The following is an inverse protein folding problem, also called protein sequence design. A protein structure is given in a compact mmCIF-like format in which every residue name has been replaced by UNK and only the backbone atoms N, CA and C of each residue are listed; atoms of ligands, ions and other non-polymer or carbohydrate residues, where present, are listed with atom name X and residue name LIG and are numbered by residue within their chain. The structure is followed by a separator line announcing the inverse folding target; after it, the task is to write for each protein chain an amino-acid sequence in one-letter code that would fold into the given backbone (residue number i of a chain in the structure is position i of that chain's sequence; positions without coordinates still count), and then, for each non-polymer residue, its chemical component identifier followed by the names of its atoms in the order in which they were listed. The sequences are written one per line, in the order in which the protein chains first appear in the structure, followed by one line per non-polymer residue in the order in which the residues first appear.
data_IF_260710537777
#
_entry.id   IF_260710537777
#
_cell.length_a   1.000
_cell.length_b   1.000
_cell.length_c   1.000
_cell.angle_alpha   90.00
_cell.angle_beta   90.00
_cell.angle_gamma   90.00
#
_symmetry.space_group_name_H-M   'P 1'
#
loop_
_entity.id
_entity.type
_entity.pdbx_description
1 polymer ?
#
# COMPACT_ATOMS: atom_id res chain seq x y z
N UNK A 1 -10.91 -5.20 6.85
CA UNK A 1 -11.38 -4.18 5.54
C UNK A 1 -11.38 -2.72 6.64
N UNK A 2 -11.70 -2.88 8.19
CA UNK A 2 -11.19 -1.83 8.60
C UNK A 2 -9.88 -1.20 8.74
N UNK A 3 -8.81 -3.07 9.72
CA UNK A 3 -7.67 -2.00 10.03
C UNK A 3 -6.89 -1.56 8.44
N UNK A 4 -7.26 -1.50 7.06
CA UNK A 4 -6.01 -1.17 5.87
C UNK A 4 -7.04 0.44 5.89
N UNK A 5 -8.34 1.03 6.06
CA UNK A 5 -9.27 2.32 6.58
C UNK A 5 -8.35 2.78 7.55
N UNK A 6 -7.73 2.18 8.93
CA UNK A 6 -7.20 2.91 9.93
C UNK A 6 -5.69 3.02 9.34
N UNK A 7 -5.22 2.16 8.79
CA UNK A 7 -3.69 2.49 8.12
C UNK A 7 -3.61 4.04 6.64
N UNK A 8 -4.55 3.35 6.34
CA UNK A 8 -4.94 4.23 4.81
C UNK A 8 -5.07 5.88 5.55
N UNK A 9 -5.76 6.03 6.71
CA UNK A 9 -5.93 7.05 7.21
C UNK A 9 -5.09 8.28 7.61
N UNK A 10 -3.92 7.59 8.27
CA UNK A 10 -2.80 7.88 8.53
C UNK A 10 -1.82 8.34 7.36
N UNK A 11 -1.70 7.13 6.00
CA UNK A 11 -1.12 7.29 5.10
C UNK A 11 -1.67 8.66 4.09
N UNK A 12 -2.79 8.55 4.15
CA UNK A 12 -3.56 10.30 3.42
C UNK A 12 -3.15 11.46 3.50
N UNK A 13 -3.15 11.42 5.10
CA UNK A 13 -2.59 12.43 5.70
C UNK A 13 -0.89 12.94 6.03
N UNK A 14 -0.26 11.77 5.58
CA UNK A 14 1.57 11.67 4.72
C UNK A 14 1.48 12.17 3.80
N UNK A 15 0.34 11.54 2.54
CA UNK A 15 0.01 11.87 1.23
C UNK A 15 -0.09 13.99 1.16
N UNK A 16 -1.31 14.64 1.83
CA UNK A 16 -1.63 15.77 2.10
C UNK A 16 -0.09 16.75 2.19
N UNK A 17 0.68 15.91 3.34
CA UNK A 17 1.92 16.50 3.73
C UNK A 17 3.16 16.16 2.37
N UNK A 18 3.04 15.59 1.77
CA UNK A 18 3.96 15.10 0.48
C UNK A 18 3.50 15.86 -0.58
N UNK A 19 2.12 16.10 -0.86
CA UNK A 19 1.68 17.11 -1.88
C UNK A 19 1.66 18.43 -1.44
N UNK A 20 2.32 19.26 -0.49
CA UNK A 20 2.34 20.02 0.26
C UNK A 20 3.59 20.56 -0.57
N UNK A 21 4.03 21.34 -1.41
CA UNK A 21 5.12 21.98 -2.03
C UNK A 21 6.22 22.45 -1.10
N UNK A 22 6.03 23.31 -0.29
CA UNK A 22 7.17 23.45 1.13
C UNK A 22 7.28 22.58 1.73
N UNK A 23 6.30 21.66 2.68
CA UNK A 23 7.17 20.69 3.32
C UNK A 23 7.40 19.38 2.73
N UNK A 24 6.91 19.46 1.56
CA UNK A 24 8.23 18.53 0.67
C UNK A 24 9.00 18.69 0.64
N UNK A 25 10.08 19.95 0.61
CA UNK A 25 11.43 20.33 0.57
C UNK A 25 11.63 19.61 2.19
N UNK A 26 11.13 19.48 2.83
CA UNK A 26 11.77 18.87 4.31
C UNK A 26 11.77 17.30 4.19
N UNK A 27 10.97 16.59 3.46
CA UNK A 27 10.71 15.22 3.53
C UNK A 27 11.53 14.28 2.32
N UNK A 28 11.34 15.15 1.46
CA UNK A 28 12.05 14.80 -0.17
C UNK A 28 13.03 13.97 0.00
N UNK A 29 12.90 12.75 -0.41
CA UNK A 29 13.94 11.54 -0.50
C UNK A 29 14.65 11.21 1.13
N UNK A 30 13.49 11.34 2.11
CA UNK A 30 14.28 11.06 3.53
C UNK A 30 13.35 9.40 3.14
N UNK A 31 13.67 8.48 4.57
CA UNK A 31 12.72 7.78 4.70
C UNK A 31 11.26 8.02 5.17
N UNK A 32 10.65 9.16 5.26
CA UNK A 32 9.03 9.68 5.70
C UNK A 32 8.30 9.44 4.26
N UNK A 33 8.87 9.45 3.19
CA UNK A 33 8.10 8.80 1.97
C UNK A 33 8.02 7.21 1.41
N UNK A 34 8.93 6.45 1.95
CA UNK A 34 8.63 5.47 2.50
C UNK A 34 7.45 4.88 3.51
N UNK A 35 7.52 5.78 4.83
CA UNK A 35 6.78 5.59 5.72
C UNK A 35 5.20 6.02 5.04
N UNK A 36 5.15 6.67 4.38
CA UNK A 36 4.10 7.38 3.79
C UNK A 36 3.09 6.05 3.01
N UNK A 37 4.07 5.50 2.03
CA UNK A 37 3.28 4.30 1.12
C UNK A 37 3.19 2.85 1.26
N UNK A 38 4.01 2.80 2.58
CA UNK A 38 3.74 1.66 3.61
C UNK A 38 2.33 1.71 3.87
N UNK A 39 1.59 2.72 4.67
CA UNK A 39 0.61 2.76 5.16
C UNK A 39 -0.09 2.90 3.90
N UNK A 40 0.10 3.31 2.88
CA UNK A 40 -1.03 3.44 1.58
C UNK A 40 -1.09 1.72 0.81
N UNK A 41 0.33 1.79 -0.11
CA UNK A 41 0.11 0.47 -0.78
C UNK A 41 0.11 -1.01 0.15
N UNK A 42 1.53 -0.31 0.77
CA UNK A 42 1.87 -1.64 1.30
C UNK A 42 0.73 -2.34 2.59
N UNK A 43 -0.22 -1.74 3.16
CA UNK A 43 -0.95 -1.96 4.23
C UNK A 43 -2.13 -1.75 3.41
N UNK A 44 -2.73 -0.60 3.11
CA UNK A 44 -4.76 -0.49 2.54
C UNK A 44 -4.67 -1.59 1.65
N UNK A 45 -4.01 -1.93 0.54
CA UNK A 45 -4.07 -2.21 -0.91
C UNK A 45 -3.31 -3.76 -0.24
N UNK A 46 -2.25 -4.03 0.05
CA UNK A 46 -2.33 -5.28 0.89
C UNK A 46 -2.64 -5.82 1.67
N UNK A 47 -3.33 -5.71 2.62
CA UNK A 47 -4.49 -6.23 3.66
C UNK A 47 -5.75 -6.06 2.99
N UNK A 48 -6.39 -5.51 1.84
CA UNK A 48 -7.41 -5.39 1.25
C UNK A 48 -7.15 -7.01 0.69
N UNK A 49 -6.15 -7.10 -0.36
CA UNK A 49 -5.98 -8.13 -0.94
C UNK A 49 -5.86 -9.83 -0.06
N UNK A 50 -4.52 -9.34 0.81
CA UNK A 50 -5.19 -10.73 2.02
C UNK A 50 -6.93 -11.17 2.20
N UNK A 51 -7.38 -9.46 2.35
CA UNK A 51 -8.64 -9.89 2.69
C UNK A 51 -9.47 -11.04 1.95
N UNK A 52 -9.12 -10.45 0.51
CA UNK A 52 -9.99 -10.80 -0.57
C UNK A 52 -9.51 -12.58 -1.13
N UNK A 53 -8.35 -12.48 -0.55
CA UNK A 53 -8.05 -14.04 -0.96
C UNK A 53 -8.56 -14.91 0.23
N UNK A 54 -8.23 -14.45 1.38
CA UNK A 54 -9.38 -16.01 2.05
C UNK A 54 -10.73 -16.33 1.62
N UNK A 55 -11.29 -15.62 0.96
CA UNK A 55 -12.63 -15.86 0.21
C UNK A 55 -12.66 -16.19 -1.01
N UNK A 56 -11.80 -15.93 -2.05
CA UNK A 56 -11.50 -15.81 -3.74
C UNK A 56 -11.18 -17.35 -3.63
N UNK A 57 -9.47 -17.87 -2.81
CA UNK A 57 -9.16 -18.99 -3.07
C UNK A 57 -10.22 -20.17 -2.58
N UNK A 58 -10.61 -19.81 -1.38
CA UNK A 58 -11.66 -21.21 -1.17
C UNK A 58 -12.77 -21.12 -2.22
N UNK A 59 -13.59 -20.04 -2.93
CA UNK A 59 -14.25 -20.02 -4.18
C UNK A 59 -13.93 -20.67 -5.46
N UNK A 60 -12.75 -20.63 -5.45
CA UNK A 60 -11.74 -20.77 -6.66
C UNK A 60 -11.21 -22.46 -6.72
N UNK A 61 -10.93 -22.97 -5.23
CA UNK A 61 -10.70 -24.32 -5.21
C UNK A 61 -11.77 -25.29 -4.73
N UNK A 62 -12.74 -24.65 -4.18
CA UNK A 62 -14.11 -25.69 -3.80
C UNK A 62 -13.46 -26.42 -2.42
N UNK A 63 -13.02 -25.31 -1.57
CA UNK A 63 -11.99 -25.95 -0.62
C UNK A 63 -12.58 -25.00 0.83
N UNK A 64 -12.28 -25.05 2.17
CA UNK A 64 -12.59 -25.00 2.78
C UNK A 64 -11.75 -23.75 3.25
N UNK A 65 -11.70 -22.68 3.83
CA UNK A 65 -10.41 -21.55 4.21
C UNK A 65 -10.36 -22.54 5.68
N UNK A 66 -8.68 -22.85 5.48
CA UNK A 66 -7.59 -23.65 6.69
C UNK A 66 -7.75 -22.57 8.06
N UNK A 67 -8.42 -22.75 9.13
CA UNK A 67 -8.58 -21.92 10.08
C UNK A 67 -8.44 -20.84 10.19
N UNK A 68 -9.64 -20.11 10.28
CA UNK A 68 -10.14 -18.67 9.93
C UNK A 68 -9.73 -17.53 11.26
N UNK A 69 -9.72 -18.07 12.21
CA UNK A 69 -9.18 -17.29 13.48
C UNK A 69 -7.33 -16.98 12.96
N UNK A 70 -6.60 -17.85 12.06
CA UNK A 70 -5.42 -17.79 12.00
C UNK A 70 -5.56 -16.42 11.04
N UNK A 71 -6.08 -16.13 10.21
CA UNK A 71 -6.46 -15.43 9.29
C UNK A 71 -6.21 -14.27 9.88
N UNK A 72 -7.43 -13.90 10.95
CA UNK A 72 -7.50 -13.45 11.62
C UNK A 72 -6.19 -12.53 12.08
N UNK A 73 -5.83 -13.38 13.27
CA UNK A 73 -4.80 -13.03 14.03
C UNK A 73 -3.50 -12.79 12.79
N UNK A 74 -3.50 -13.04 11.65
CA UNK A 74 -2.93 -12.93 10.94
C UNK A 74 -2.71 -11.36 9.86
N UNK A 75 -3.83 -10.83 9.84
CA UNK A 75 -3.90 -9.30 9.59
C UNK A 75 -3.76 -8.14 10.61
N UNK A 76 -4.07 -8.52 12.15
CA UNK A 76 -3.67 -7.97 13.21
C UNK A 76 -2.03 -8.06 13.22
N UNK A 77 -1.03 -8.88 13.23
CA UNK A 77 0.00 -9.01 12.55
C UNK A 77 0.82 -7.93 11.99
N UNK A 78 0.15 -8.16 10.72
CA UNK A 78 0.54 -7.13 9.88
C UNK A 78 0.51 -5.42 10.38
N UNK A 79 -0.93 -5.59 10.21
CA UNK A 79 -1.47 -4.07 11.12
C UNK A 79 -0.26 -3.65 12.27
N UNK A 80 0.20 -3.90 13.16
CA UNK A 80 0.48 -3.86 14.28
C UNK A 80 2.34 -3.64 13.57
N UNK A 81 2.70 -4.32 12.47
CA UNK A 81 4.11 -4.62 12.32
C UNK A 81 3.76 -3.33 11.45
N UNK A 82 2.81 -3.31 10.50
CA UNK A 82 2.79 -1.93 9.81
C UNK A 82 2.69 -0.18 10.76
N UNK A 83 2.43 -0.75 11.63
CA UNK A 83 1.71 0.69 12.28
C UNK A 83 3.27 0.87 12.81
N UNK A 84 4.00 0.29 13.49
CA UNK A 84 6.01 0.02 14.48
C UNK A 84 6.39 0.36 13.38
N UNK A 85 6.23 -0.12 11.79
CA UNK A 85 7.15 -0.20 10.44
C UNK A 85 7.23 1.63 9.99
N UNK A 86 6.38 1.78 9.50
CA UNK A 86 5.94 3.28 9.03
C UNK A 86 5.84 4.40 9.86
N UNK A 87 5.75 4.36 11.17
CA UNK A 87 6.08 5.29 12.06
C UNK A 87 6.91 5.56 12.35
N UNK A 88 8.14 4.64 12.19
CA UNK A 88 9.65 4.51 12.94
C UNK A 88 10.28 5.42 11.48
N UNK A 89 9.70 4.98 10.55
CA UNK A 89 10.29 5.63 8.79
C UNK A 89 9.73 6.89 8.91
N UNK A 90 8.91 7.23 9.17
CA UNK A 90 7.91 8.76 9.36
C UNK A 90 9.07 9.55 9.88
N UNK A 91 9.49 9.26 11.59
CA UNK A 91 10.09 9.59 12.56
C UNK A 91 11.68 9.65 11.97
N UNK A 92 12.35 8.73 11.19
CA UNK A 92 13.78 8.97 10.56
C UNK A 92 13.56 9.66 9.44
N UNK A 93 12.41 10.03 8.71
CA UNK A 93 12.43 11.07 7.66
C UNK A 93 12.38 12.15 8.37
N UNK A 94 11.90 12.42 9.41
CA UNK A 94 12.11 13.85 10.08
C UNK A 94 13.18 14.19 10.31
N UNK A 95 13.95 13.14 10.59
CA UNK A 95 15.43 13.44 11.51
C UNK A 95 16.71 13.19 10.25
N UNK A 96 16.38 13.68 8.71
CA UNK A 96 16.33 13.47 7.88
C UNK A 96 17.13 12.12 7.56
N UNK A 97 17.10 11.12 7.51
CA UNK A 97 17.51 9.77 7.03
C UNK A 97 16.97 10.10 5.71
N UNK A 98 18.08 8.88 4.81
CA UNK A 98 17.83 9.24 3.42
C UNK A 98 16.68 7.94 2.91
N UNK A 99 16.14 8.19 2.46
CA UNK A 99 15.61 6.59 1.52
C UNK A 99 16.68 6.15 0.59
N UNK A 100 16.56 4.77 0.30
CA UNK A 100 17.29 4.00 -0.78
C UNK A 100 19.06 4.23 -0.60
N UNK A 101 19.21 4.21 0.72
CA UNK A 101 20.67 3.99 1.36
C UNK A 101 20.77 2.49 2.51
N UNK A 102 21.56 1.75 1.98
CA UNK A 102 22.14 0.54 2.89
C UNK A 102 22.58 1.44 4.61
N UNK A 103 21.86 2.07 5.30
CA UNK A 103 21.83 2.34 6.63
C UNK A 103 21.99 1.58 7.61
N UNK A 104 22.05 0.10 7.27
CA UNK A 104 23.11 -0.74 8.46
C UNK A 104 24.13 -1.03 8.08
N UNK A 105 24.67 -0.69 6.95
CA UNK A 105 26.14 -0.88 6.53
C UNK A 105 26.44 0.82 6.19
N UNK A 106 26.13 1.62 6.41
CA UNK A 106 26.77 2.93 6.47
C UNK A 106 27.64 3.58 7.75
N UNK A 107 28.91 3.73 7.07
CA UNK A 107 29.79 4.45 8.12
C UNK A 107 29.66 5.38 9.26
N UNK A 108 28.09 6.30 8.50
CA UNK A 108 28.23 7.07 9.40
C UNK A 108 26.47 7.20 9.39
N UNK A 109 26.34 6.87 10.62
CA UNK A 109 24.76 6.56 10.94
C UNK A 109 24.72 7.64 12.44
N UNK A 110 24.13 8.80 12.43
CA UNK A 110 23.56 9.98 13.27
C UNK A 110 23.30 9.16 15.00
N UNK A 111 23.80 9.44 15.80
CA UNK A 111 23.45 8.25 17.18
C UNK A 111 21.67 8.83 17.22
N UNK A 112 21.00 9.75 16.72
CA UNK A 112 19.19 9.95 16.68
C UNK A 112 18.73 9.00 15.98
N UNK A 113 19.28 8.52 15.30
CA UNK A 113 18.62 7.15 14.19
C UNK A 113 18.58 5.99 14.73
N UNK A 114 19.43 5.56 15.57
CA UNK A 114 19.79 4.45 16.08
C UNK A 114 18.16 3.73 16.73
N UNK A 115 17.75 4.82 17.74
CA UNK A 115 15.99 4.33 17.94
C UNK A 115 14.71 3.72 17.13
N UNK A 116 14.98 4.18 15.91
CA UNK A 116 14.39 4.64 14.77
C UNK A 116 14.21 3.09 14.14
N UNK A 117 15.60 2.85 13.52
CA UNK A 117 16.47 2.21 12.59
C UNK A 117 16.02 0.50 13.48
N UNK A 118 16.21 0.44 14.93
CA UNK A 118 15.83 -0.47 15.48
C UNK A 118 14.19 -0.84 15.66
N UNK A 119 12.99 0.07 15.81
CA UNK A 119 11.87 0.32 15.45
C UNK A 119 11.65 -0.61 14.02
N UNK A 120 12.22 0.28 13.25
CA UNK A 120 12.07 -0.40 11.64
C UNK A 120 12.34 -1.75 11.39
N UNK A 121 13.16 -2.08 11.68
CA UNK A 121 13.42 -4.02 12.54
C UNK A 121 13.10 -4.35 13.34
N UNK A 122 12.44 -4.14 14.21
CA UNK A 122 11.48 -4.66 14.81
C UNK A 122 9.91 -4.68 14.15
N UNK A 123 9.77 -3.99 13.39
CA UNK A 123 8.68 -3.95 12.73
C UNK A 123 8.50 -4.77 11.17
N UNK A 124 9.70 -4.59 10.51
CA UNK A 124 9.41 -5.73 9.73
C UNK A 124 10.13 -7.01 10.48
N UNK A 125 10.60 -7.72 11.29
CA UNK A 125 10.40 -8.94 11.62
C UNK A 125 9.03 -9.47 11.89
N UNK A 126 8.13 -8.25 12.53
CA UNK A 126 6.32 -8.77 12.98
C UNK A 126 6.14 -8.52 11.66
N UNK A 127 6.22 -7.88 10.28
CA UNK A 127 5.74 -8.21 8.83
C UNK A 127 6.52 -9.37 8.57
N UNK A 128 7.21 -9.68 8.68
CA UNK A 128 7.86 -11.33 8.04
C UNK A 128 7.22 -12.26 8.59
N UNK A 129 7.00 -12.26 10.09
CA UNK A 129 6.04 -13.25 10.52
C UNK A 129 4.64 -13.09 9.87
N UNK A 130 3.97 -12.16 9.85
CA UNK A 130 2.60 -11.98 9.23
C UNK A 130 2.57 -12.22 7.86
N UNK A 131 3.92 -12.14 6.89
CA UNK A 131 3.44 -12.21 5.57
C UNK A 131 3.80 -14.01 5.23
N UNK A 132 4.92 -14.80 6.24
CA UNK A 132 4.59 -16.16 6.26
C UNK A 132 3.90 -16.73 6.75
N UNK A 133 3.06 -16.21 7.91
CA UNK A 133 1.75 -16.80 8.30
C UNK A 133 0.21 -16.51 7.24
N UNK A 134 0.66 -15.49 6.18
CA UNK A 134 -0.27 -15.31 5.16
C UNK A 134 -0.24 -16.55 4.16
N UNK A 135 1.00 -16.58 3.74
CA UNK A 135 1.51 -17.68 2.74
C UNK A 135 1.26 -18.82 2.82
N UNK A 136 1.44 -19.43 4.45
CA UNK A 136 1.12 -20.88 5.17
C UNK A 136 -0.77 -20.97 5.35
N UNK A 137 -1.27 -20.26 5.81
CA UNK A 137 -2.76 -20.12 5.85
C UNK A 137 -3.41 -20.59 4.02
N UNK A 138 -2.85 -19.94 2.94
CA UNK A 138 -3.12 -19.96 1.79
C UNK A 138 -2.82 -21.04 1.11
N UNK A 139 -1.28 -21.46 1.10
CA UNK A 139 -1.04 -22.70 0.60
C UNK A 139 -1.71 -24.53 1.24
N UNK A 140 -2.30 -24.02 2.76
CA UNK A 140 -2.72 -24.83 3.23
C UNK A 140 -4.26 -24.72 3.04
N UNK A 141 -4.85 -23.67 2.43
CA UNK A 141 -6.23 -23.56 1.43
C UNK A 141 -6.11 -24.44 0.50
N UNK A 142 -4.98 -23.76 -0.36
CA UNK A 142 -5.08 -24.26 -1.78
C UNK A 142 -4.83 -26.00 -1.50
N UNK A 143 -3.90 -26.14 -1.30
CA UNK A 143 -3.43 -27.81 -1.14
C UNK A 143 -3.96 -28.51 -0.28
N UNK A 144 -4.06 -28.69 1.02
CA UNK A 144 -4.54 -29.60 2.05
C UNK A 144 -5.86 -29.02 2.71
N UNK A 145 -6.50 -27.82 2.40
CA UNK A 145 -7.68 -27.82 2.62
C UNK A 145 -8.85 -28.77 2.89
N UNK A 146 -9.53 -28.89 3.76
CA UNK A 146 -10.91 -29.59 3.29
C UNK A 146 -11.93 -29.56 2.15
N UNK A 147 -11.86 -30.43 1.31
CA UNK A 147 -13.29 -29.57 0.50
C UNK A 147 -14.68 -29.67 0.95
N UNK A 148 -14.80 -28.50 0.31
CA UNK A 148 -16.25 -27.96 0.87
C UNK A 148 -17.73 -28.67 0.50
N UNK A 149 -18.39 -29.21 1.32
CA UNK A 149 -19.57 -29.12 1.20
C UNK A 149 -20.16 -27.99 0.01
N UNK A 150 -21.44 -28.77 -0.73
CA UNK A 150 -22.14 -27.73 -1.46
C UNK A 150 -23.07 -26.68 -0.48
N UNK A 151 -23.51 -26.86 0.46
CA UNK A 151 -24.02 -26.12 1.15
C UNK A 151 -22.75 -24.91 1.88
N UNK A 152 -21.40 -25.08 1.84
CA UNK A 152 -20.23 -24.53 2.48
C UNK A 152 -19.39 -23.90 0.99
N UNK A 153 -19.75 -24.36 0.25
CA UNK A 153 -19.24 -23.29 -0.91
C UNK A 153 -19.28 -22.23 -0.88
N UNK A 154 -18.55 -21.08 -0.92
CA UNK A 154 -18.12 -19.87 -0.58
C UNK A 154 -19.17 -19.27 -2.16
N UNK A 155 -19.71 -18.21 -2.09
CA UNK A 155 -19.97 -16.98 -2.77
C UNK A 155 -19.57 -15.61 -2.50
N UNK A 156 -19.69 -15.60 -3.63
CA UNK A 156 -18.67 -13.92 -4.22
C UNK A 156 -19.51 -12.94 -3.17
N UNK A 157 -18.94 -12.57 -2.02
CA UNK A 157 -19.65 -11.66 -1.01
C UNK A 157 -20.01 -10.76 -2.04
N UNK A 158 -21.09 -9.75 -2.49
CA UNK A 158 -21.63 -9.28 -3.42
C UNK A 158 -22.21 -8.06 -2.14
N UNK A 159 -22.42 -6.98 -1.66
CA UNK A 159 -22.98 -6.04 -1.13
C UNK A 159 -24.19 -5.51 -2.03
N UNK A 160 -25.17 -5.32 -1.34
CA UNK A 160 -26.55 -4.71 -1.83
C UNK A 160 -26.54 -3.46 -1.59
N UNK A 161 -26.52 -2.55 -1.70
CA UNK A 161 -26.79 -1.27 -1.77
C UNK A 161 -28.29 -1.15 -1.49
N UNK A 162 -27.79 -0.09 -0.25
CA UNK A 162 -29.43 0.45 0.60
C UNK A 162 -30.54 1.13 -0.33
N UNK A 163 -29.81 2.34 -1.40
CA UNK A 163 -30.72 2.59 -1.94
C UNK A 163 -30.64 2.34 -3.56
N UNK A 164 -31.51 2.17 -4.73
CA UNK A 164 -31.44 1.66 -5.99
C UNK A 164 -30.79 2.70 -6.54
N UNK A 165 -30.03 2.80 -7.68
CA UNK A 165 -29.34 3.43 -8.62
C UNK A 165 -30.26 4.05 -9.51
N UNK A 166 -31.27 3.91 -9.80
CA UNK A 166 -32.32 4.75 -10.56
C UNK A 166 -32.46 5.97 -10.22
N UNK A 167 -31.87 6.52 -9.01
CA UNK A 167 -31.29 8.27 -8.77
C UNK A 167 -30.68 8.85 -9.30
N UNK A 168 -29.55 8.05 -9.51
CA UNK A 168 -28.04 8.73 -10.27
C UNK A 168 -28.09 9.37 -11.37
N UNK A 169 -27.76 10.50 -11.46
CA UNK A 169 -27.53 11.57 -12.83
C UNK A 169 -27.34 10.68 -14.29
N UNK A 170 -27.56 11.05 -15.17
CA UNK A 170 -26.88 9.99 -15.98
C UNK A 170 -26.09 10.33 -17.02
N UNK A 171 -25.54 11.56 -16.34
CA UNK A 171 -24.30 11.94 -16.97
C UNK A 171 -22.67 11.55 -16.04
N UNK A 172 -23.14 10.75 -14.71
CA UNK A 172 -22.39 9.58 -14.36
C UNK A 172 -22.08 8.52 -14.73
N UNK A 173 -23.18 8.32 -15.29
CA UNK A 173 -23.48 6.73 -16.05
C UNK A 173 -23.00 6.91 -17.30
N UNK A 174 -22.05 7.87 -17.21
CA UNK A 174 -21.55 7.64 -18.81
C UNK A 174 -19.55 8.40 -19.04
N UNK A 175 -19.33 7.51 -19.71
CA UNK A 175 -17.50 7.53 -19.65
C UNK A 175 -17.13 8.87 -20.59
N UNK A 176 -18.26 9.35 -21.63
CA UNK A 176 -17.78 10.47 -22.16
C UNK A 176 -17.24 11.80 -21.72
N UNK A 177 -18.27 12.40 -21.09
CA UNK A 177 -17.74 13.75 -20.60
C UNK A 177 -16.24 13.59 -19.59
N UNK A 178 -16.49 12.62 -18.72
CA UNK A 178 -15.33 12.13 -17.91
C UNK A 178 -13.70 11.83 -18.52
N UNK A 179 -13.93 11.05 -19.86
CA UNK A 179 -12.75 10.69 -20.36
C UNK A 179 -12.17 12.08 -21.21
N UNK A 180 -12.99 12.78 -21.31
CA UNK A 180 -12.77 14.46 -22.41
C UNK A 180 -12.43 14.91 -20.81
N UNK A 181 -12.80 15.42 -20.04
CA UNK A 181 -12.28 16.05 -19.09
C UNK A 181 -10.89 15.71 -18.58
N UNK A 182 -10.73 14.58 -18.29
CA UNK A 182 -9.37 14.02 -17.79
C UNK A 182 -8.70 14.37 -18.72
N UNK A 183 -8.37 13.60 -20.08
CA UNK A 183 -7.70 14.09 -21.10
C UNK A 183 -7.43 15.57 -21.13
N UNK A 184 -8.58 16.88 -20.90
CA UNK A 184 -7.83 18.08 -21.25
C UNK A 184 -7.25 18.79 -20.09
N UNK A 185 -7.58 17.95 -18.65
CA UNK A 185 -6.83 18.24 -17.50
C UNK A 185 -5.25 18.12 -17.71
N UNK A 186 -4.66 16.80 -18.10
CA UNK A 186 -3.68 16.16 -18.51
C UNK A 186 -3.00 17.54 -19.94
N UNK A 187 -3.14 17.51 -20.46
CA UNK A 187 -2.78 18.47 -21.74
C UNK A 187 -2.83 20.00 -21.11
N UNK A 188 -3.51 20.38 -20.18
CA UNK A 188 -3.47 22.01 -19.41
C UNK A 188 -2.12 21.78 -18.25
N UNK A 189 -2.29 20.74 -17.81
CA UNK A 189 -0.73 20.76 -16.65
C UNK A 189 0.54 20.24 -16.91
N UNK A 190 0.30 19.49 -18.35
CA UNK A 190 1.95 18.86 -18.82
C UNK A 190 2.34 19.03 -20.36
N UNK A 191 1.12 19.58 -20.92
CA UNK A 191 1.82 20.22 -21.98
C UNK A 191 3.09 21.34 -22.30
N UNK A 192 2.64 22.46 -21.96
CA UNK A 192 3.63 23.12 -21.64
C UNK A 192 5.06 22.97 -21.19
N UNK A 193 5.03 22.02 -19.88
CA UNK A 193 6.33 21.49 -19.44
C UNK A 193 6.74 20.77 -20.60
N UNK A 194 5.63 19.96 -21.15
CA UNK A 194 6.63 19.21 -22.47
C UNK A 194 7.07 19.48 -23.47
N UNK A 195 6.36 20.85 -23.77
CA UNK A 195 6.48 21.54 -25.20
C UNK A 195 8.14 22.14 -24.63
N UNK A 196 8.51 22.46 -23.71
CA UNK A 196 9.47 23.05 -23.08
C UNK A 196 10.82 21.94 -23.21
N UNK A 197 10.47 20.91 -22.15
CA UNK A 197 11.41 19.71 -22.64
C UNK A 197 11.55 19.32 -24.09
N UNK A 198 11.14 19.28 -24.74
CA UNK A 198 11.61 18.81 -26.18
C UNK A 198 12.03 19.94 -26.97
N UNK A 199 11.45 21.28 -26.46
CA UNK A 199 12.51 22.58 -27.76
C UNK A 199 13.94 22.59 -26.73
N UNK A 200 13.93 22.14 -25.47
CA UNK A 200 15.33 22.41 -24.98
C UNK A 200 15.91 21.33 -24.29
N UNK A 201 16.37 20.21 -24.83
CA UNK A 201 17.19 19.15 -24.42
C UNK A 201 18.32 19.35 -24.35
N UNK A 202 18.78 18.90 -23.32
CA UNK A 202 20.17 18.64 -22.65
C UNK A 202 20.31 16.87 -22.39
N UNK A 203 21.07 16.47 -22.91
CA UNK A 203 21.75 14.79 -23.42
C UNK A 203 22.59 14.17 -22.19
N UNK A 204 22.51 13.25 -21.73
CA UNK A 204 24.10 13.03 -21.05
C UNK A 204 23.92 11.25 -21.49
N UNK A 205 25.41 11.04 -21.55
CA UNK A 205 25.43 9.39 -22.12
C UNK A 205 25.12 8.94 -20.63
N UNK A 206 24.17 7.54 -20.32
CA UNK A 206 24.03 6.56 -19.59
C UNK A 206 25.29 6.15 -18.57
N UNK A 207 25.24 6.03 -17.17
CA UNK A 207 26.60 5.43 -16.06
C UNK A 207 25.88 4.11 -15.80
N UNK A 208 26.86 3.29 -15.38
CA UNK A 208 26.60 1.77 -14.89
C UNK A 208 27.44 2.09 -13.70
N UNK A 209 26.57 2.28 -11.97
CA UNK A 209 27.24 2.71 -11.06
C UNK A 209 27.53 1.25 -10.26
N UNK A 210 26.88 0.21 -10.97
CA UNK A 210 27.25 -1.22 -9.64
C UNK A 210 27.56 -2.69 -10.21
#
# INVERSE_FOLDING_TARGET
QLLAGILFFFGGIGGITNASYNVNLVIHNTAWVPGHFHLTVASAVTLSFMGITYWLVPYLTGRKLWKPKWAVVQSWIWFVGMLIFSNAMHMLGLLGAPRRTPLGEAPYIPPEWNGNLLRVGIGGAILFVGAYLYVFIIAKTAFGGEKASESERVRIPVAEPLHDAAHAPAWLDTFKPWVIGALLLVIIAYGPVLIDLLTHTVGSPGLKVW
#
